data_IF_620730101399
#
_entry.id   IF_620730101399
#
_cell.length_a   1.000
_cell.length_b   1.000
_cell.length_c   1.000
_cell.angle_alpha   90.00
_cell.angle_beta   90.00
_cell.angle_gamma   90.00
#
_symmetry.space_group_name_H-M   'P 1'
#
loop_
_entity.id
_entity.type
_entity.pdbx_description
1 polymer ?
#
# COMPACT_ATOMS: atom_id res chain seq x y z
N UNK A 1 14.63 -5.81 -16.79
CA UNK A 1 13.76 -4.67 -16.98
C UNK A 1 12.34 -4.98 -15.96
N UNK A 2 12.10 -6.05 -15.13
CA UNK A 2 10.48 -6.32 -14.74
C UNK A 2 9.95 -6.08 -13.35
N UNK A 3 10.67 -5.84 -12.79
CA UNK A 3 10.65 -5.97 -11.01
C UNK A 3 10.10 -4.94 -10.74
N UNK A 4 10.05 -3.63 -12.11
CA UNK A 4 9.62 -2.10 -11.09
C UNK A 4 7.91 -2.55 -11.36
N UNK A 5 7.59 -2.83 -12.76
CA UNK A 5 6.62 -2.64 -13.24
C UNK A 5 5.58 -3.63 -12.13
N UNK A 6 5.63 -4.55 -12.05
CA UNK A 6 5.42 -5.53 -10.78
C UNK A 6 5.25 -4.46 -9.47
N UNK A 7 5.98 -4.12 -8.84
CA UNK A 7 5.99 -3.37 -7.52
C UNK A 7 4.76 -2.07 -7.76
N UNK A 8 4.96 -1.75 -8.72
CA UNK A 8 4.23 -0.32 -9.35
C UNK A 8 2.79 -1.06 -8.98
N UNK A 9 2.26 -1.83 -9.62
CA UNK A 9 1.18 -2.23 -9.60
C UNK A 9 0.87 -2.96 -8.47
N UNK A 10 1.13 -3.50 -7.52
CA UNK A 10 0.65 -3.96 -6.42
C UNK A 10 0.91 -2.96 -5.42
N UNK A 11 1.35 -1.60 -5.83
CA UNK A 11 1.44 -0.44 -4.27
C UNK A 11 -0.25 -0.28 -5.06
N UNK A 12 -0.66 0.32 -6.40
CA UNK A 12 -1.72 0.61 -6.65
C UNK A 12 -2.97 -0.40 -6.04
N UNK A 13 -2.82 -1.21 -6.83
CA UNK A 13 -3.91 -2.02 -5.62
C UNK A 13 -4.02 -2.29 -4.13
N UNK A 14 -2.82 -1.94 -3.46
CA UNK A 14 -2.81 -1.47 -1.97
C UNK A 14 -3.27 -0.53 -1.79
N UNK A 15 -3.11 0.60 -2.73
CA UNK A 15 -3.70 1.86 -2.40
C UNK A 15 -5.20 2.35 -2.81
N UNK A 16 -6.25 0.98 -3.72
CA UNK A 16 -6.96 1.10 -3.81
C UNK A 16 -7.71 0.45 -2.58
N UNK A 17 -7.21 -1.08 -1.91
CA UNK A 17 -7.73 -1.25 -1.38
C UNK A 17 -7.76 -1.10 0.12
N UNK A 18 -6.70 0.33 0.67
CA UNK A 18 -6.62 0.79 1.69
C UNK A 18 -7.97 2.05 1.71
N UNK A 19 -7.94 2.63 0.48
CA UNK A 19 -9.00 3.64 0.33
C UNK A 19 -10.44 2.79 0.33
N UNK A 20 -10.66 1.96 0.35
CA UNK A 20 -11.96 1.05 -0.05
C UNK A 20 -11.97 0.62 1.46
N UNK A 21 -10.42 0.16 2.24
CA UNK A 21 -10.93 -0.45 3.76
C UNK A 21 -11.19 0.71 4.22
N UNK A 22 -10.87 2.18 4.13
CA UNK A 22 -10.57 3.12 4.51
C UNK A 22 -12.35 3.81 4.66
N UNK A 23 -13.07 3.78 4.16
CA UNK A 23 -14.50 4.12 3.53
C UNK A 23 -14.78 3.19 4.21
N UNK A 24 -15.24 2.03 4.38
CA UNK A 24 -15.58 1.16 5.37
C UNK A 24 -16.04 1.00 6.56
N UNK A 25 -14.65 1.48 7.36
CA UNK A 25 -14.65 1.80 8.00
C UNK A 25 -14.76 3.30 8.82
N UNK A 26 -15.15 4.39 7.62
CA UNK A 26 -15.56 5.76 8.03
C UNK A 26 -14.44 6.43 8.06
N UNK A 27 -13.31 6.08 7.49
CA UNK A 27 -11.70 6.83 7.61
C UNK A 27 -11.48 6.72 8.86
N UNK A 28 -11.77 5.45 9.49
CA UNK A 28 -11.06 5.30 10.87
C UNK A 28 -9.44 4.92 10.71
N UNK A 29 -8.72 5.42 10.82
CA UNK A 29 -7.36 5.27 10.42
C UNK A 29 -6.33 4.74 11.47
N UNK A 30 -7.24 4.37 13.02
CA UNK A 30 -6.61 3.41 13.70
C UNK A 30 -7.63 2.57 13.72
N UNK A 31 -7.89 2.22 12.79
CA UNK A 31 -8.91 0.82 12.99
C UNK A 31 -7.22 0.03 12.08
N UNK A 32 -7.84 -1.16 12.96
CA UNK A 32 -6.49 -2.17 12.41
C UNK A 32 -6.24 -2.83 11.53
N UNK A 33 -7.68 -3.29 10.81
CA UNK A 33 -7.45 -3.66 9.24
C UNK A 33 -6.97 -2.25 8.27
N UNK A 34 -6.99 -1.34 8.61
CA UNK A 34 -6.26 0.37 7.68
C UNK A 34 -5.21 0.40 8.10
N UNK A 35 -4.93 0.35 9.18
CA UNK A 35 -3.12 0.48 9.96
C UNK A 35 -2.49 -1.03 9.02
N UNK A 36 -2.82 -2.35 8.95
CA UNK A 36 -2.33 -3.17 8.29
C UNK A 36 -1.89 -2.77 7.00
N UNK A 37 -3.02 -2.37 6.59
CA UNK A 37 -3.10 -2.27 5.02
C UNK A 37 -2.04 -1.35 5.28
N UNK A 38 -2.37 -0.19 5.43
CA UNK A 38 -1.50 1.43 6.04
C UNK A 38 0.18 0.94 5.68
N UNK A 39 0.64 -0.07 6.31
CA UNK A 39 2.23 -0.50 6.88
C UNK A 39 2.46 -1.09 5.95
N UNK A 40 1.57 -2.15 5.22
CA UNK A 40 2.18 -3.16 4.00
C UNK A 40 2.44 -2.45 2.82
N UNK A 41 0.96 -1.43 2.67
CA UNK A 41 1.89 -0.34 1.61
C UNK A 41 3.30 0.52 2.10
N UNK A 42 3.54 1.24 2.89
CA UNK A 42 5.12 1.48 3.33
C UNK A 42 6.10 0.64 3.28
N UNK A 43 5.89 -0.70 3.54
CA UNK A 43 7.03 -1.38 3.26
C UNK A 43 7.19 -1.55 1.84
N UNK A 44 6.09 -1.61 1.10
CA UNK A 44 6.16 -1.60 -0.30
C UNK A 44 6.97 -0.77 -1.11
N UNK A 45 7.01 0.54 -0.58
CA UNK A 45 7.30 1.81 -0.89
C UNK A 45 9.00 1.88 -0.45
N UNK A 46 9.00 1.70 0.61
CA UNK A 46 10.12 2.01 0.91
C UNK A 46 11.57 0.84 0.17
N UNK A 47 10.80 -0.67 0.12
CA UNK A 47 11.29 -1.67 -0.93
C UNK A 47 11.61 -0.84 -2.38
N UNK A 48 10.38 -0.50 -3.27
CA UNK A 48 10.45 0.49 -4.47
C UNK A 48 12.01 1.68 -4.60
N UNK A 49 11.73 2.38 -3.05
CA UNK A 49 12.73 3.10 -2.83
C UNK A 49 14.06 2.70 -3.02
N UNK A 50 14.43 1.87 -3.07
CA UNK A 50 15.73 1.00 -1.88
C UNK A 50 16.02 0.32 -3.81
N UNK A 51 15.19 -0.03 -4.59
CA UNK A 51 16.01 -0.49 -5.95
C UNK A 51 15.89 0.28 -7.12
N UNK A 52 15.43 1.50 -6.32
CA UNK A 52 15.31 2.67 -7.75
C UNK A 52 16.70 3.73 -7.62
N UNK A 53 17.61 3.18 -6.27
CA UNK A 53 18.53 4.01 -6.12
C UNK A 53 19.82 3.33 -6.75
#
# INVERSE_FOLDING_TARGET
MSHHIGLNREINQLKQLLVRTAKEHKYNFGHPHVLEISQQLDRLIVKVMRYTR
#
